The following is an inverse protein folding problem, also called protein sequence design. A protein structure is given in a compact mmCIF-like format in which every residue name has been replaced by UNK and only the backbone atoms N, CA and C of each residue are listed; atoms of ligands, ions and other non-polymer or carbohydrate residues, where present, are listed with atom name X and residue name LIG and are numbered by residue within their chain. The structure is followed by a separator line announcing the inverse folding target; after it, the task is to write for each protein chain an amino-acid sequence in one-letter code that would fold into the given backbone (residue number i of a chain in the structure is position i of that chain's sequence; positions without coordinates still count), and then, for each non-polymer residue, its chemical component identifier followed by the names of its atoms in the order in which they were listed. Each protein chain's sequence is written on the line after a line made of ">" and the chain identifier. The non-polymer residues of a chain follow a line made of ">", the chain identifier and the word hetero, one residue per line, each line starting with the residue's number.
data_IF_881933411850
#
_entry.id   IF_881933411850
#
_cell.length_a   1.000
_cell.length_b   1.000
_cell.length_c   1.000
_cell.angle_alpha   90.00
_cell.angle_beta   90.00
_cell.angle_gamma   90.00
#
_symmetry.space_group_name_H-M   'P 1'
#
loop_
_entity.id
_entity.type
_entity.pdbx_description
1 polymer ?
#
# COMPACT_ATOMS: atom_id res chain seq x y z
N UNK A 1 -26.18 2.16 -6.56
CA UNK A 1 -24.65 2.88 -5.88
C UNK A 1 -24.05 2.46 -7.37
N UNK A 2 -23.61 3.54 -7.85
CA UNK A 2 -23.06 3.60 -9.60
C UNK A 2 -21.76 2.82 -9.37
N UNK A 3 -20.69 2.62 -7.89
CA UNK A 3 -19.40 2.54 -8.22
C UNK A 3 -19.61 1.07 -8.18
N UNK A 4 -20.05 -0.11 -8.38
CA UNK A 4 -20.05 -1.39 -8.38
C UNK A 4 -18.57 -1.92 -8.51
N UNK A 5 -17.97 -1.18 -9.30
CA UNK A 5 -16.45 -1.99 -9.09
C UNK A 5 -15.94 -1.86 -8.40
N UNK A 6 -16.09 -0.49 -7.39
CA UNK A 6 -15.48 -0.20 -5.95
C UNK A 6 -14.70 -1.73 -4.60
N UNK A 7 -15.51 -2.25 -4.87
CA UNK A 7 -14.91 -3.49 -3.96
C UNK A 7 -14.14 -4.66 -4.33
N UNK A 8 -13.86 -4.34 -5.82
CA UNK A 8 -12.67 -5.24 -6.77
C UNK A 8 -11.91 -4.55 -7.06
N UNK A 9 -12.42 -3.48 -6.91
CA UNK A 9 -10.90 -2.43 -6.93
C UNK A 9 -9.89 -2.24 -6.11
N UNK A 10 -10.55 -1.96 -4.67
CA UNK A 10 -10.27 -1.77 -3.34
C UNK A 10 -9.39 -3.29 -3.05
N UNK A 11 -10.30 -4.41 -2.99
CA UNK A 11 -9.61 -5.62 -2.72
C UNK A 11 -8.33 -5.99 -3.28
N UNK A 12 -8.52 -5.25 -4.25
CA UNK A 12 -6.80 -5.78 -5.84
C UNK A 12 -5.99 -5.39 -4.86
N UNK A 13 -5.85 -3.96 -3.76
CA UNK A 13 -5.00 -3.46 -3.58
C UNK A 13 -4.25 -3.95 -2.66
N UNK A 14 -2.92 -4.06 -2.35
CA UNK A 14 -1.99 -4.83 -1.40
C UNK A 14 -2.37 -4.84 0.14
N UNK A 15 -2.60 -5.23 0.85
CA UNK A 15 -3.12 -5.66 2.35
C UNK A 15 -4.12 -4.91 2.44
N UNK A 16 -4.86 -5.06 1.78
CA UNK A 16 -6.52 -4.40 2.17
C UNK A 16 -7.42 -5.78 2.32
N UNK A 17 -7.67 -5.14 3.47
CA UNK A 17 -9.01 -6.03 3.85
C UNK A 17 -10.44 -5.71 4.06
N UNK A 18 -11.36 -5.96 4.18
CA UNK A 18 -12.81 -6.01 4.34
C UNK A 18 -13.89 -6.55 5.38
N UNK A 19 -14.36 -6.03 6.21
CA UNK A 19 -15.35 -6.34 6.90
C UNK A 19 -16.66 -5.86 7.09
N UNK A 20 -17.81 -6.29 7.86
CA UNK A 20 -18.97 -5.55 7.79
C UNK A 20 -18.97 -5.47 9.31
N UNK A 21 -18.88 -4.40 10.03
CA UNK A 21 -19.44 -3.46 10.99
C UNK A 21 -21.11 -3.16 11.80
N UNK A 22 -21.38 -4.12 12.21
CA UNK A 22 -23.35 -4.32 12.19
C UNK A 22 -22.99 -3.39 13.41
N UNK A 23 -22.45 -2.73 14.51
CA UNK A 23 -23.03 -1.62 15.27
C UNK A 23 -23.32 -0.18 14.01
N UNK A 24 -21.91 -0.31 13.24
CA UNK A 24 -22.64 1.27 12.60
C UNK A 24 -23.29 0.84 11.36
N UNK A 25 -23.54 -0.40 10.68
CA UNK A 25 -24.11 -0.65 9.32
C UNK A 25 -23.22 -0.13 8.05
N UNK A 26 -21.63 -0.68 8.40
CA UNK A 26 -20.73 -0.35 7.29
C UNK A 26 -20.07 -1.39 6.73
N UNK A 27 -19.98 -1.52 5.79
CA UNK A 27 -19.25 -2.25 5.04
C UNK A 27 -17.35 -1.53 4.82
N UNK A 28 -16.37 -2.00 5.40
CA UNK A 28 -15.35 -1.26 5.75
C UNK A 28 -14.07 -1.89 4.95
N UNK A 29 -13.22 -0.70 4.74
CA UNK A 29 -12.28 -1.45 3.92
C UNK A 29 -10.89 -1.04 4.75
N UNK A 30 -10.26 -1.70 5.07
CA UNK A 30 -9.14 -1.90 6.08
C UNK A 30 -7.42 -1.74 5.52
N UNK A 31 -6.55 -0.85 5.79
CA UNK A 31 -5.12 -1.27 5.50
C UNK A 31 -4.22 -1.60 6.50
N UNK A 32 -3.67 -2.15 6.95
CA UNK A 32 -2.77 -2.84 7.85
C UNK A 32 -3.38 -2.76 9.24
N UNK A 33 -5.03 -2.92 9.10
CA UNK A 33 -5.82 -3.39 9.96
C UNK A 33 -6.70 -1.94 10.58
N UNK A 34 -6.16 -0.60 9.70
CA UNK A 34 -6.55 0.57 10.06
C UNK A 34 -7.97 0.96 8.66
N UNK A 35 -8.60 1.56 8.84
CA UNK A 35 -9.85 2.04 7.91
C UNK A 35 -9.40 3.05 6.99
N UNK A 36 -9.51 3.17 5.95
CA UNK A 36 -9.54 3.64 5.24
C UNK A 36 -10.95 4.33 4.50
N UNK A 37 -11.48 3.39 4.18
CA UNK A 37 -12.77 3.61 3.19
C UNK A 37 -14.26 2.96 3.87
N UNK A 38 -15.13 3.51 3.87
CA UNK A 38 -16.53 2.53 3.87
C UNK A 38 -17.34 2.70 2.45
N UNK A 39 -18.09 1.68 3.20
CA UNK A 39 -20.02 2.20 2.68
C UNK A 39 -20.33 1.77 4.05
N UNK A 40 -20.98 3.11 3.74
CA UNK A 40 -22.11 3.39 4.92
C UNK A 40 -23.76 2.79 4.12
N UNK A 41 -24.36 1.98 5.29
CA UNK A 41 -25.58 1.32 4.84
C UNK A 41 -26.88 2.53 5.51
N UNK A 42 -27.49 2.51 5.24
CA UNK A 42 -28.99 2.51 5.48
C UNK A 42 -29.56 1.75 6.35
N UNK A 43 -30.93 1.87 6.94
CA UNK A 43 -31.31 0.78 8.14
C UNK A 43 -31.77 -0.54 7.00
N UNK A 44 -32.28 -0.27 5.50
CA UNK A 44 -32.88 -1.45 4.58
C UNK A 44 -31.33 -1.97 3.80
N UNK A 45 -30.12 -1.60 4.58
CA UNK A 45 -29.26 -2.13 3.92
C UNK A 45 -28.77 -1.81 2.58
N UNK A 46 -29.26 -0.72 2.25
CA UNK A 46 -29.07 0.18 0.99
C UNK A 46 -27.75 1.53 1.30
N UNK A 47 -26.95 1.24 -0.07
CA UNK A 47 -25.59 2.06 0.15
C UNK A 47 -25.93 3.66 0.45
N UNK A 48 -25.49 3.80 1.54
CA UNK A 48 -26.21 5.66 1.60
C UNK A 48 -25.16 6.78 1.27
N UNK A 49 -23.62 6.33 1.78
CA UNK A 49 -22.46 7.43 1.60
C UNK A 49 -21.17 6.17 1.58
N UNK A 50 -20.23 6.38 0.43
CA UNK A 50 -18.99 5.93 0.72
C UNK A 50 -17.85 6.72 1.17
N UNK A 51 -17.72 6.30 2.34
CA UNK A 51 -16.93 7.66 3.27
C UNK A 51 -15.30 7.30 3.18
N UNK A 52 -14.97 8.54 2.95
CA UNK A 52 -13.21 7.73 3.01
C UNK A 52 -12.31 9.29 3.22
N UNK A 53 -11.08 9.05 3.39
CA UNK A 53 -10.10 9.90 3.60
C UNK A 53 -9.41 10.79 2.53
N UNK A 54 -9.37 11.75 2.84
CA UNK A 54 -8.22 12.92 1.97
C UNK A 54 -7.65 14.06 2.64
N UNK A 55 -6.68 14.72 2.27
CA UNK A 55 -5.69 15.52 2.59
C UNK A 55 -7.07 16.88 3.15
N UNK A 56 -6.94 17.33 3.73
CA UNK A 56 -7.61 18.75 4.42
C UNK A 56 -8.14 19.58 3.28
N UNK A 57 -7.07 20.26 2.61
CA UNK A 57 -6.91 21.03 1.40
C UNK A 57 -8.10 20.36 0.01
N UNK A 58 -7.51 19.18 -0.05
CA UNK A 58 -8.14 18.22 -1.05
C UNK A 58 -9.87 18.32 -0.43
N UNK A 59 -10.18 18.12 0.36
CA UNK A 59 -11.57 17.59 0.64
C UNK A 59 -11.96 19.21 0.12
N UNK A 60 -12.01 20.17 1.12
CA UNK A 60 -12.27 21.24 0.91
C UNK A 60 -12.46 21.86 -0.43
N UNK A 61 -11.53 21.61 -1.21
CA UNK A 61 -11.88 22.05 -3.23
C UNK A 61 -12.84 20.80 -3.85
N UNK A 62 -12.94 19.47 -3.09
CA UNK A 62 -13.78 18.80 -3.50
C UNK A 62 -14.99 19.00 -3.42
N UNK A 63 -15.17 19.16 -2.10
CA UNK A 63 -16.45 19.63 -1.61
C UNK A 63 -17.28 20.91 -2.21
N UNK A 64 -16.38 22.15 -2.35
CA UNK A 64 -16.42 23.05 -3.23
C UNK A 64 -17.07 23.05 -4.32
N UNK A 65 -16.52 21.56 -5.46
CA UNK A 65 -16.88 21.52 -7.12
C UNK A 65 -17.62 20.40 -6.63
N UNK A 66 -18.00 19.51 -6.45
CA UNK A 66 -19.10 18.41 -6.27
C UNK A 66 -20.00 18.54 -5.48
N UNK A 67 -21.62 18.35 -5.74
CA UNK A 67 -22.59 18.49 -3.97
C UNK A 67 -22.49 16.84 -4.19
N UNK A 68 -22.12 16.10 -4.41
CA UNK A 68 -21.87 14.88 -4.10
C UNK A 68 -20.74 14.32 -2.69
N UNK A 69 -19.78 15.88 -2.94
CA UNK A 69 -18.96 15.29 -2.08
C UNK A 69 -19.52 15.90 -0.71
N UNK A 70 -19.96 15.73 0.34
CA UNK A 70 -20.16 16.12 1.94
C UNK A 70 -19.17 15.64 2.79
N UNK A 71 -18.79 16.39 4.00
CA UNK A 71 -18.21 16.64 5.14
C UNK A 71 -18.67 15.18 5.86
N UNK A 72 -17.59 14.36 5.90
CA UNK A 72 -17.58 12.86 6.26
C UNK A 72 -18.57 12.55 7.67
N UNK A 73 -19.36 11.48 7.04
CA UNK A 73 -20.57 10.62 7.98
C UNK A 73 -20.26 10.28 9.28
N UNK A 74 -20.31 10.45 10.55
CA UNK A 74 -20.09 10.09 11.58
C UNK A 74 -18.36 10.02 11.87
N UNK A 75 -17.71 11.38 10.95
CA UNK A 75 -16.13 10.54 11.35
C UNK A 75 -15.81 12.32 11.70
N UNK A 76 -14.47 12.54 11.93
CA UNK A 76 -13.84 13.75 11.57
C UNK A 76 -14.04 14.31 9.95
N UNK A 77 -14.58 15.42 10.09
CA UNK A 77 -15.00 16.58 9.25
C UNK A 77 -13.55 17.22 8.45
N UNK A 78 -12.84 17.12 8.78
CA UNK A 78 -11.72 17.74 8.30
C UNK A 78 -10.73 16.46 7.55
N UNK A 79 -10.65 15.27 7.84
CA UNK A 79 -9.86 14.40 7.18
C UNK A 79 -10.63 13.68 6.04
N UNK A 80 -12.31 13.73 6.79
CA UNK A 80 -12.96 12.60 6.43
C UNK A 80 -14.33 12.92 5.36
N UNK A 81 -14.26 12.71 4.06
CA UNK A 81 -15.57 12.83 3.15
C UNK A 81 -16.48 11.71 2.73
N UNK A 82 -17.88 12.40 2.94
CA UNK A 82 -18.74 11.45 2.17
C UNK A 82 -19.24 11.70 0.88
N UNK A 83 -19.05 10.30 0.19
CA UNK A 83 -19.84 10.90 -1.30
C UNK A 83 -21.09 9.80 -1.42
N UNK A 84 -21.89 10.71 -2.03
CA UNK A 84 -23.21 10.25 -2.51
C UNK A 84 -23.05 8.69 -3.65
N UNK A 85 -23.53 7.77 -2.84
CA UNK A 85 -23.47 6.25 -4.11
C UNK A 85 -23.92 6.53 -5.08
N UNK A 86 -24.88 7.13 -5.75
CA UNK A 86 -25.46 7.84 -7.10
C UNK A 86 -25.21 8.50 -7.41
N UNK A 87 -24.19 9.77 -6.99
CA UNK A 87 -23.89 10.97 -7.63
C UNK A 87 -23.23 11.15 -8.95
N UNK A 88 -22.44 11.79 -8.79
CA UNK A 88 -22.36 12.36 -10.35
C UNK A 88 -20.85 12.50 -10.35
N UNK A 89 -20.03 12.33 -9.57
CA UNK A 89 -18.20 12.04 -9.36
C UNK A 89 -17.83 11.13 -10.54
N UNK A 90 -17.07 11.59 -11.02
CA UNK A 90 -16.56 10.47 -12.37
C UNK A 90 -15.51 9.58 -11.65
N UNK A 91 -15.80 8.34 -12.64
CA UNK A 91 -15.23 6.83 -11.81
C UNK A 91 -14.19 6.94 -11.65
N UNK A 92 -13.29 7.59 -12.59
CA UNK A 92 -11.49 8.26 -12.63
C UNK A 92 -11.29 9.05 -11.18
N UNK A 93 -12.27 10.08 -11.11
CA UNK A 93 -11.71 10.92 -9.94
C UNK A 93 -12.18 9.78 -8.30
N UNK A 94 -12.99 9.16 -8.51
CA UNK A 94 -13.68 8.25 -7.16
C UNK A 94 -12.60 7.60 -7.30
N UNK A 95 -11.98 7.19 -7.89
CA UNK A 95 -10.42 6.01 -8.02
C UNK A 95 -9.55 6.58 -7.46
N UNK A 96 -9.55 8.21 -7.71
CA UNK A 96 -8.15 8.90 -7.43
C UNK A 96 -7.99 9.21 -5.91
N UNK A 97 -9.30 9.24 -5.40
CA UNK A 97 -9.87 9.59 -3.98
C UNK A 97 -9.52 8.29 -3.21
N UNK A 98 -10.07 7.49 -3.46
CA UNK A 98 -10.04 6.09 -2.86
C UNK A 98 -8.53 5.35 -2.56
N UNK A 99 -7.29 6.20 -3.72
CA UNK A 99 -5.87 5.91 -3.85
C UNK A 99 -5.49 6.83 -3.10
N UNK A 100 -5.57 8.04 -2.90
CA UNK A 100 -5.21 8.95 -1.65
C UNK A 100 -5.43 8.63 -0.65
N UNK A 101 -6.84 8.17 -0.35
CA UNK A 101 -7.31 7.40 0.90
C UNK A 101 -6.52 6.32 1.15
N UNK A 102 -6.13 5.64 0.50
CA UNK A 102 -5.64 4.14 0.84
C UNK A 102 -4.05 4.92 1.35
N UNK A 103 -3.32 5.43 0.53
CA UNK A 103 -1.92 5.98 0.54
C UNK A 103 -1.87 7.00 1.52
N UNK A 104 -2.75 7.50 2.35
CA UNK A 104 -2.46 8.30 3.22
C UNK A 104 -2.67 7.48 4.79
N UNK A 105 -3.45 6.57 4.40
CA UNK A 105 -3.40 5.59 5.68
C UNK A 105 -2.17 4.61 5.81
N UNK A 106 -1.90 4.38 4.44
CA UNK A 106 -0.52 3.72 4.65
C UNK A 106 0.78 4.24 5.12
N UNK A 107 0.69 5.77 4.64
CA UNK A 107 2.12 6.74 5.21
C UNK A 107 2.13 7.08 6.44
N UNK A 108 0.57 6.54 7.08
CA UNK A 108 0.89 6.68 9.03
C UNK A 108 0.91 5.81 9.59
N UNK A 109 2.17 4.75 8.61
CA UNK A 109 2.42 3.46 9.34
C UNK A 109 4.21 3.64 9.36
N UNK A 110 4.76 3.20 10.70
CA UNK A 110 5.93 2.91 10.31
C UNK A 110 6.60 1.99 9.09
N UNK A 111 7.96 2.99 8.16
CA UNK A 111 8.38 2.21 6.75
C UNK A 111 8.56 0.18 6.89
N UNK A 112 8.94 -0.25 8.89
CA UNK A 112 8.93 -1.58 8.38
C UNK A 112 7.61 -2.46 8.49
N UNK A 113 6.43 -1.48 8.95
CA UNK A 113 5.31 -1.99 8.63
C UNK A 113 4.40 -1.72 7.70
N UNK A 114 5.10 -0.66 6.88
CA UNK A 114 4.75 -0.63 5.15
C UNK A 114 5.43 -1.25 4.84
N UNK A 115 6.42 -2.36 4.63
CA UNK A 115 6.69 -3.26 3.80
C UNK A 115 5.95 -4.71 4.24
N UNK A 116 5.76 -4.62 5.77
CA UNK A 116 5.16 -5.89 6.06
C UNK A 116 3.82 -6.15 5.39
N UNK A 117 3.05 -4.74 5.45
CA UNK A 117 0.87 -4.28 4.60
C UNK A 117 1.93 -5.32 3.17
N UNK A 118 3.07 -4.59 2.46
CA UNK A 118 2.54 -4.34 1.34
C UNK A 118 3.60 -5.73 1.08
N UNK A 119 3.51 -6.82 2.07
CA UNK A 119 4.70 -8.36 1.44
C UNK A 119 5.63 -8.15 0.82
N UNK A 120 6.27 -6.85 0.69
CA UNK A 120 7.44 -7.19 -0.17
C UNK A 120 8.41 -6.37 0.84
N UNK A 121 9.72 -7.05 0.42
CA UNK A 121 11.32 -5.96 0.92
C UNK A 121 11.86 -5.04 0.61
N UNK A 122 12.77 -4.21 1.02
CA UNK A 122 13.31 -3.24 0.62
C UNK A 122 13.85 -3.17 -0.60
N UNK A 123 14.19 -4.41 -1.14
CA UNK A 123 14.63 -4.72 -2.45
C UNK A 123 13.62 -5.32 -3.29
N UNK A 124 12.62 -5.19 -3.18
CA UNK A 124 11.60 -6.12 -4.39
C UNK A 124 11.04 -7.68 -4.23
N UNK A 125 11.87 -8.02 -3.30
CA UNK A 125 11.71 -9.92 -3.11
C UNK A 125 10.27 -9.54 -1.89
N UNK A 126 9.60 -10.61 -2.59
CA UNK A 126 8.38 -10.74 -1.83
C UNK A 126 8.50 -12.17 -1.42
N UNK A 127 9.26 -12.27 0.22
CA UNK A 127 9.62 -13.11 1.20
C UNK A 127 8.18 -14.59 1.36
N UNK A 128 6.76 -14.33 1.32
CA UNK A 128 6.36 -15.19 1.53
C UNK A 128 6.26 -16.11 0.39
N UNK A 129 6.43 -16.02 -0.57
CA UNK A 129 7.12 -16.96 -2.17
C UNK A 129 8.12 -17.32 -1.97
N UNK A 130 9.15 -17.18 -0.96
CA UNK A 130 10.41 -17.70 -1.04
C UNK A 130 10.87 -18.85 0.17
N UNK A 131 11.08 -20.23 -0.65
CA UNK A 131 11.40 -20.75 0.29
C UNK A 131 12.07 -20.75 1.65
N UNK A 132 13.49 -19.76 1.72
CA UNK A 132 14.14 -19.81 2.78
C UNK A 132 13.11 -19.04 3.48
N UNK A 133 12.13 -18.10 3.71
CA UNK A 133 11.51 -17.75 4.68
C UNK A 133 10.59 -18.32 5.85
N UNK A 134 11.08 -18.10 6.97
CA UNK A 134 10.51 -19.11 7.62
C UNK A 134 11.09 -20.10 7.74
N UNK A 135 12.12 -21.11 7.35
CA UNK A 135 12.83 -22.16 7.68
C UNK A 135 14.12 -21.56 7.91
N UNK A 136 14.81 -20.98 6.99
CA UNK A 136 16.08 -20.38 7.17
C UNK A 136 16.60 -18.91 7.20
N UNK A 137 15.51 -18.05 7.34
CA UNK A 137 15.09 -16.71 7.06
C UNK A 137 14.53 -15.99 7.64
N UNK A 138 14.57 -15.62 8.65
CA UNK A 138 12.97 -14.81 9.27
C UNK A 138 13.22 -13.03 9.19
N UNK A 139 13.35 -12.89 7.34
CA UNK A 139 12.98 -11.57 6.59
C UNK A 139 14.06 -10.85 7.32
N UNK A 140 14.04 -9.80 6.06
CA UNK A 140 15.25 -8.48 6.53
C UNK A 140 14.64 -7.85 7.42
N UNK A 141 13.33 -7.68 7.50
CA UNK A 141 12.35 -6.77 8.78
C UNK A 141 12.79 -7.10 10.13
N UNK A 142 12.69 -8.61 10.38
CA UNK A 142 13.36 -8.93 11.83
C UNK A 142 14.57 -9.29 11.91
N UNK A 143 15.31 -9.59 10.92
CA UNK A 143 16.59 -9.60 10.57
C UNK A 143 17.29 -8.31 10.76
N UNK A 144 17.04 -7.19 10.88
CA UNK A 144 17.64 -5.99 10.30
C UNK A 144 18.63 -6.00 9.33
N UNK A 145 18.10 -6.70 7.69
CA UNK A 145 18.77 -6.77 6.70
C UNK A 145 20.10 -8.17 7.57
N UNK A 146 20.31 -8.75 8.49
CA UNK A 146 21.11 -9.82 8.94
C UNK A 146 20.40 -11.48 8.31
N UNK A 147 20.27 -11.02 6.31
CA UNK A 147 19.59 -12.84 6.21
C UNK A 147 20.67 -13.43 5.89
N UNK A 148 20.76 -14.41 5.49
CA UNK A 148 21.58 -15.87 5.69
C UNK A 148 22.46 -15.29 4.66
N UNK A 149 21.90 -15.13 3.54
CA UNK A 149 22.96 -14.70 2.13
C UNK A 149 23.81 -13.25 2.32
N UNK A 150 23.22 -12.30 3.10
CA UNK A 150 24.38 -11.61 3.49
C UNK A 150 25.92 -11.29 4.38
N UNK A 151 26.50 -10.64 4.43
CA UNK A 151 27.80 -10.78 4.75
C UNK A 151 27.73 -10.79 6.80
N UNK A 152 28.26 -12.07 6.93
CA UNK A 152 28.20 -12.69 8.39
C UNK A 152 28.44 -10.92 9.32
N UNK A 153 27.41 -11.22 10.22
CA UNK A 153 26.88 -10.05 10.92
C UNK A 153 26.50 -8.38 10.67
N UNK A 154 26.59 -8.31 9.71
CA UNK A 154 26.17 -7.45 8.67
C UNK A 154 24.93 -7.22 8.18
N UNK A 155 24.22 -6.20 7.99
CA UNK A 155 23.32 -5.79 6.79
C UNK A 155 23.24 -6.23 5.48
N UNK A 156 22.55 -7.04 4.95
CA UNK A 156 22.88 -6.45 2.98
C UNK A 156 23.00 -5.47 2.52
N UNK A 157 23.81 -4.56 1.65
CA UNK A 157 23.95 -3.71 1.07
C UNK A 157 22.93 -2.76 0.74
N UNK A 158 22.05 -3.45 0.09
CA UNK A 158 20.38 -2.63 -0.12
C UNK A 158 19.90 -2.23 1.20
N UNK A 159 19.26 -2.89 1.87
CA UNK A 159 18.65 -2.91 3.06
C UNK A 159 19.47 -1.89 3.79
N UNK A 160 21.06 -1.65 4.08
CA UNK A 160 21.63 -0.67 4.72
C UNK A 160 21.38 0.84 3.88
N UNK A 161 21.87 0.47 2.12
CA UNK A 161 21.27 1.69 1.87
C UNK A 161 19.61 2.42 1.97
N UNK A 162 18.66 1.42 1.16
CA UNK A 162 17.43 1.74 1.75
C UNK A 162 17.19 2.78 3.13
N UNK A 163 16.98 1.42 4.03
CA UNK A 163 16.77 1.46 5.65
C UNK A 163 17.63 2.58 6.63
N UNK A 164 18.67 2.21 6.43
CA UNK A 164 19.08 2.95 7.49
C UNK A 164 20.07 3.99 7.19
N UNK A 165 20.44 4.31 5.83
CA UNK A 165 20.85 5.61 5.47
C UNK A 165 20.24 6.27 4.52
N UNK A 166 19.32 6.39 3.84
CA UNK A 166 18.38 6.65 3.05
C UNK A 166 16.81 6.50 3.48
N UNK A 167 16.52 6.09 4.94
CA UNK A 167 15.63 6.06 5.55
C UNK A 167 14.47 5.88 4.49
N UNK A 168 14.32 5.16 4.09
CA UNK A 168 12.68 4.88 2.91
C UNK A 168 12.20 3.50 3.04
N UNK A 169 11.30 3.29 2.50
CA UNK A 169 10.52 1.98 2.65
C UNK A 169 11.06 0.86 1.91
N UNK A 170 11.67 1.28 0.39
CA UNK A 170 12.20 0.40 -0.46
C UNK A 170 13.12 1.56 -1.23
N UNK A 171 13.46 0.76 -2.17
CA UNK A 171 14.53 1.10 -3.39
C UNK A 171 13.61 1.89 -4.30
N UNK A 172 12.48 1.23 -4.70
CA UNK A 172 10.91 2.06 -5.92
C UNK A 172 11.64 3.22 -5.73
N UNK A 173 11.00 4.21 -5.22
CA UNK A 173 11.99 5.83 -5.34
C UNK A 173 13.01 6.28 -5.15
N UNK A 174 13.68 5.20 -5.61
CA UNK A 174 15.55 5.86 -5.72
C UNK A 174 16.10 6.03 -7.43
N UNK A 175 15.92 7.61 -8.28
CA UNK A 175 16.32 7.61 -9.10
C UNK A 175 17.42 6.51 -9.83
N UNK A 176 18.89 5.97 -8.96
CA UNK A 176 19.00 5.20 -9.55
C UNK A 176 19.13 3.55 -9.77
N UNK A 177 17.87 3.31 -9.30
CA UNK A 177 17.40 1.69 -9.25
C UNK A 177 17.39 1.52 -10.92
N UNK A 178 18.45 0.53 -10.81
CA UNK A 178 18.92 -0.39 -10.37
C UNK A 178 20.27 0.10 -9.52
N UNK A 179 20.84 0.30 -9.21
CA UNK A 179 22.30 0.95 -8.84
C UNK A 179 23.26 0.08 -8.76
N UNK A 180 24.68 0.25 -8.63
CA UNK A 180 25.41 -0.08 -8.37
C UNK A 180 25.26 -1.18 -7.08
N UNK A 181 24.94 -0.56 -5.77
CA UNK A 181 24.71 -1.63 -4.84
C UNK A 181 24.05 -2.63 -4.78
N UNK A 182 22.96 -2.86 -6.06
CA UNK A 182 22.02 -3.87 -6.86
C UNK A 182 23.14 -4.83 -7.29
N UNK A 183 24.19 -4.71 -8.12
CA UNK A 183 25.34 -4.80 -9.03
C UNK A 183 26.30 -5.71 -7.83
N UNK A 184 26.79 -5.54 -6.59
CA UNK A 184 27.48 -5.89 -5.75
C UNK A 184 26.38 -7.04 -4.53
N UNK A 185 25.18 -7.66 -5.26
CA UNK A 185 24.23 -8.21 -4.63
C UNK A 185 24.16 -9.78 -5.34
N UNK A 186 24.78 -9.58 -6.48
CA UNK A 186 24.88 -11.23 -7.23
C UNK A 186 24.82 -12.58 -6.49
N UNK A 187 23.99 -13.25 -6.30
CA UNK A 187 24.80 -14.80 -5.94
C UNK A 187 25.39 -15.21 -6.90
N UNK A 188 26.97 -15.67 -6.35
CA UNK A 188 27.41 -16.05 -7.23
C UNK A 188 27.63 -17.56 -8.05
N UNK A 189 25.65 -17.99 -7.76
CA UNK A 189 25.50 -19.62 -7.95
C UNK A 189 24.58 -18.93 -9.46
N UNK A 190 24.36 -17.91 -9.90
CA UNK A 190 23.79 -17.42 -10.98
C UNK A 190 24.37 -16.85 -11.70
N UNK A 191 24.26 -17.73 -13.38
CA UNK A 191 24.64 -16.72 -14.36
C UNK A 191 24.44 -15.03 -14.73
N UNK A 192 24.99 -14.60 -15.82
CA UNK A 192 24.74 -13.15 -15.26
C UNK A 192 23.63 -12.85 -16.42
N UNK A 193 22.45 -13.86 -17.08
CA UNK A 193 21.44 -13.65 -17.24
C UNK A 193 20.53 -14.29 -16.25
N UNK A 194 20.52 -14.85 -16.10
CA UNK A 194 19.90 -15.41 -14.73
C UNK A 194 19.73 -13.91 -13.57
N UNK A 195 20.83 -13.73 -13.18
CA UNK A 195 21.12 -12.18 -12.41
C UNK A 195 19.96 -10.88 -12.96
N UNK A 196 20.28 -10.80 -14.14
CA UNK A 196 19.45 -9.92 -15.02
C UNK A 196 17.95 -9.61 -14.75
N UNK A 197 17.71 -11.60 -15.11
CA UNK A 197 16.06 -11.44 -14.56
C UNK A 197 15.81 -11.47 -13.08
N UNK A 198 16.19 -11.69 -11.99
CA UNK A 198 16.22 -11.56 -10.75
C UNK A 198 15.76 -10.37 -10.78
N UNK A 199 16.78 -8.90 -10.92
CA UNK A 199 16.97 -7.83 -11.26
C UNK A 199 15.45 -7.10 -11.01
N UNK A 200 15.05 -7.18 -12.64
CA UNK A 200 14.14 -7.05 -13.41
C UNK A 200 12.86 -7.28 -12.72
N UNK A 201 12.79 -8.66 -12.09
CA UNK A 201 11.77 -9.52 -11.21
C UNK A 201 11.27 -8.36 -9.94
N UNK A 202 12.37 -8.04 -9.53
CA UNK A 202 12.19 -7.07 -8.21
C UNK A 202 11.91 -6.35 -8.60
N UNK A 203 12.76 -5.66 -9.52
CA UNK A 203 12.04 -4.21 -9.76
C UNK A 203 10.86 -4.16 -10.22
N UNK A 204 10.21 -4.71 -10.95
CA UNK A 204 8.80 -5.00 -11.32
C UNK A 204 7.77 -5.37 -10.21
N UNK A 205 8.11 -6.24 -9.19
CA UNK A 205 7.66 -6.40 -7.91
C UNK A 205 7.72 -4.89 -6.70
N UNK A 206 8.75 -4.37 -6.99
CA UNK A 206 8.65 -3.31 -6.32
C UNK A 206 7.43 -1.97 -7.45
N UNK A 207 7.67 -1.77 -8.47
CA UNK A 207 6.37 -1.23 -9.37
C UNK A 207 5.38 -1.48 -8.97
N UNK A 208 4.74 -2.59 -9.22
CA UNK A 208 3.88 -3.28 -8.71
C UNK A 208 3.22 -2.78 -7.29
N UNK A 209 4.03 -3.04 -6.40
CA UNK A 209 3.42 -2.86 -4.85
C UNK A 209 3.54 -1.57 -4.67
N UNK A 210 3.62 -0.66 -5.43
CA UNK A 210 3.64 1.21 -5.37
C UNK A 210 2.85 1.68 -6.64
N UNK A 211 2.66 0.63 -7.32
CA UNK A 211 0.96 1.13 -8.62
C UNK A 211 -0.01 0.84 -7.69
N UNK A 212 -0.07 -0.19 -7.31
CA UNK A 212 -1.21 -0.56 -6.87
C UNK A 212 -1.76 -0.26 -4.70
N UNK A 213 -0.29 0.63 -4.94
CA UNK A 213 -0.30 1.17 -3.21
C UNK A 213 -0.26 2.76 -3.20
N UNK A 214 0.49 3.21 -4.42
CA UNK A 214 0.32 4.90 -4.43
C UNK A 214 -0.67 5.55 -5.75
#
# INVERSE_FOLDING_TARGET
>A
MRYEWMDAYLLKKRGVTKDYQPVWNWIRYHVGGKMFAAICLDQEKRPYYINLKLEPVKGEVFRSRYEDVLPGYYSDKINWNSIRPDGEVPDDLMKDMLDESYRLVMEGFSRKRQREILGITCCGTECYTCSCYGSICGGCNELSGKVFHAPKGKACPIYRCAVYKKYRTSCAGCEDLPCEIWRTTKNPELDEAEFEADIRQRMENLKRAYEDGI
#
